data_IF_311355015388
#
_entry.id   IF_311355015388
#
_cell.length_a   1.000
_cell.length_b   1.000
_cell.length_c   1.000
_cell.angle_alpha   90.00
_cell.angle_beta   90.00
_cell.angle_gamma   90.00
#
_symmetry.space_group_name_H-M   'P 1'
#
loop_
_entity.id
_entity.type
_entity.pdbx_description
1 polymer ?
#
# COMPACT_ATOMS: atom_id res chain seq x y z
N UNK A 1 -20.19 26.10 -5.87
CA UNK A 1 -20.18 24.28 -5.40
C UNK A 1 -18.83 23.93 -5.77
N UNK A 2 -18.42 23.21 -4.82
CA UNK A 2 -16.94 22.48 -5.34
C UNK A 2 -17.92 21.10 -6.24
N UNK A 3 -17.01 21.23 -7.23
CA UNK A 3 -17.11 20.12 -7.98
C UNK A 3 -17.23 18.77 -7.18
N UNK A 4 -17.90 18.30 -7.21
CA UNK A 4 -17.92 16.68 -6.21
C UNK A 4 -16.43 16.02 -6.70
N UNK A 5 -15.62 15.28 -6.34
CA UNK A 5 -14.47 14.75 -6.76
C UNK A 5 -15.32 13.21 -7.87
N UNK A 6 -15.05 13.55 -8.65
CA UNK A 6 -15.63 12.41 -9.47
C UNK A 6 -14.81 11.45 -10.55
N UNK A 7 -15.00 10.07 -9.75
CA UNK A 7 -14.26 8.91 -10.65
C UNK A 7 -15.19 8.78 -11.83
N UNK A 8 -14.02 8.99 -13.25
CA UNK A 8 -14.96 8.20 -14.59
C UNK A 8 -15.61 6.65 -14.24
N UNK A 9 -16.42 6.39 -15.19
CA UNK A 9 -17.07 5.24 -15.26
C UNK A 9 -15.82 4.30 -15.71
N UNK A 10 -15.58 4.29 -16.29
CA UNK A 10 -14.28 3.67 -17.11
C UNK A 10 -12.93 3.75 -16.84
N UNK A 11 -12.10 3.19 -16.92
CA UNK A 11 -10.72 3.39 -16.80
C UNK A 11 -9.87 2.45 -17.65
N UNK A 12 -9.04 2.70 -18.69
CA UNK A 12 -8.32 2.02 -19.16
C UNK A 12 -7.26 1.13 -18.38
N UNK A 13 -6.55 0.47 -18.69
CA UNK A 13 -5.36 -0.25 -17.30
C UNK A 13 -3.91 0.95 -17.88
N UNK A 14 -3.56 1.26 -18.36
CA UNK A 14 -2.98 2.47 -18.58
C UNK A 14 -3.39 3.85 -17.43
N UNK A 15 -4.01 3.57 -17.54
CA UNK A 15 -5.14 5.20 -16.87
C UNK A 15 -4.96 5.10 -15.23
N UNK A 16 -5.67 3.55 -15.28
CA UNK A 16 -5.59 3.13 -13.68
C UNK A 16 -4.08 3.09 -13.09
N UNK A 17 -3.07 2.74 -13.98
CA UNK A 17 -1.39 2.67 -13.27
C UNK A 17 -1.34 4.22 -13.09
N UNK A 18 -1.41 5.45 -14.14
CA UNK A 18 -1.18 6.30 -14.40
C UNK A 18 -1.51 7.16 -13.16
N UNK A 19 -2.91 6.86 -12.73
CA UNK A 19 -3.91 7.56 -11.56
C UNK A 19 -3.13 6.94 -9.82
N UNK A 20 -3.07 5.81 -10.10
CA UNK A 20 -2.13 5.22 -8.91
C UNK A 20 -1.00 5.95 -8.69
N UNK A 21 0.01 5.74 -9.53
CA UNK A 21 0.81 6.98 -9.25
C UNK A 21 1.36 8.08 -8.72
N UNK A 22 0.04 8.89 -9.73
CA UNK A 22 -0.41 10.13 -9.41
C UNK A 22 -0.79 10.55 -7.81
N UNK A 23 -1.55 9.18 -7.27
CA UNK A 23 -2.03 9.35 -6.17
C UNK A 23 -1.16 9.51 -5.00
N UNK A 24 0.05 8.19 -5.46
CA UNK A 24 0.98 8.31 -4.12
C UNK A 24 2.01 9.37 -4.45
N UNK A 25 2.01 9.78 -5.32
CA UNK A 25 3.28 10.80 -5.57
C UNK A 25 2.32 12.38 -5.17
N UNK A 26 1.10 12.47 -5.04
CA UNK A 26 0.70 13.67 -4.22
C UNK A 26 0.67 13.41 -2.62
N UNK A 27 0.23 12.34 -2.06
CA UNK A 27 0.20 11.88 -0.63
C UNK A 27 1.35 11.88 -0.42
N UNK A 28 2.80 11.37 -0.48
CA UNK A 28 3.95 11.57 -0.54
C UNK A 28 4.49 13.12 -0.23
N UNK A 29 3.70 13.92 -1.38
CA UNK A 29 4.30 15.49 -1.03
C UNK A 29 3.66 16.12 -0.06
N UNK A 30 2.07 16.18 0.36
CA UNK A 30 1.33 15.85 1.27
C UNK A 30 1.38 15.76 2.96
N UNK A 31 2.30 14.34 3.00
CA UNK A 31 3.22 13.95 3.83
C UNK A 31 4.43 14.27 4.19
N UNK A 32 5.12 15.02 3.02
CA UNK A 32 6.29 15.47 3.31
C UNK A 32 6.02 17.06 3.92
N UNK A 33 5.19 17.97 3.34
CA UNK A 33 4.39 18.97 4.15
C UNK A 33 3.80 19.20 5.33
N UNK A 34 3.44 18.07 5.61
CA UNK A 34 3.19 18.21 6.90
C UNK A 34 4.52 17.27 7.78
N UNK A 35 4.97 16.89 7.64
CA UNK A 35 6.19 17.02 8.45
C UNK A 35 7.25 17.50 8.51
N UNK A 36 7.32 18.87 7.65
CA UNK A 36 8.07 20.32 7.33
C UNK A 36 7.01 21.23 8.32
N UNK A 37 5.77 20.99 8.29
CA UNK A 37 4.68 21.66 9.53
C UNK A 37 5.14 21.42 10.66
N UNK A 38 5.17 20.27 11.30
CA UNK A 38 5.96 19.95 12.02
C UNK A 38 7.17 20.12 12.25
N UNK A 39 7.87 20.06 11.76
CA UNK A 39 9.24 20.57 12.32
C UNK A 39 9.01 22.34 12.50
N UNK A 40 8.07 22.87 12.08
CA UNK A 40 7.65 24.36 12.08
C UNK A 40 7.07 24.74 13.71
N UNK A 41 6.12 23.57 14.11
CA UNK A 41 5.64 23.94 15.02
C UNK A 41 4.41 24.09 14.90
N UNK A 42 4.16 23.91 13.57
CA UNK A 42 2.33 24.20 13.12
C UNK A 42 1.95 22.83 12.98
N UNK A 43 1.60 21.86 14.33
CA UNK A 43 1.02 20.91 14.55
C UNK A 43 -0.57 21.03 13.61
N UNK A 44 -1.60 21.71 14.35
CA UNK A 44 -2.87 21.53 13.51
C UNK A 44 -2.67 21.71 12.01
N UNK A 45 -2.09 22.78 11.03
CA UNK A 45 -1.55 22.51 9.53
C UNK A 45 -1.00 20.68 9.52
N UNK A 46 -0.35 20.66 10.22
CA UNK A 46 0.41 19.31 9.81
C UNK A 46 -0.18 17.86 10.23
N UNK A 47 -1.52 17.79 10.80
CA UNK A 47 -2.25 17.16 11.15
C UNK A 47 -3.44 17.02 9.81
N UNK A 48 -3.77 18.45 9.18
CA UNK A 48 -4.70 18.64 8.15
C UNK A 48 -3.74 18.23 7.49
N UNK A 49 -2.68 18.14 7.15
CA UNK A 49 -1.78 18.02 5.63
C UNK A 49 -1.57 16.39 5.60
N UNK A 50 -1.51 15.33 7.00
CA UNK A 50 -1.38 14.07 7.14
C UNK A 50 -2.75 13.70 6.94
N UNK A 51 -4.34 13.86 7.19
CA UNK A 51 -5.17 13.43 6.70
C UNK A 51 -5.43 13.66 5.18
N UNK A 52 -4.98 15.16 4.62
CA UNK A 52 -5.11 15.00 3.57
C UNK A 52 -4.08 13.48 2.21
N UNK A 53 -2.90 13.53 3.10
CA UNK A 53 -2.50 12.49 2.77
C UNK A 53 -3.01 11.03 3.01
N UNK A 54 -3.72 10.90 4.06
CA UNK A 54 -4.12 9.78 4.15
C UNK A 54 -5.63 9.11 2.85
N UNK A 55 -6.35 10.58 2.87
CA UNK A 55 -7.12 10.19 1.70
C UNK A 55 -6.75 10.06 0.58
N UNK A 56 -5.52 10.40 -0.02
CA UNK A 56 -4.57 10.12 -1.75
C UNK A 56 -4.08 8.62 -1.40
N UNK A 57 -3.32 8.33 -0.40
CA UNK A 57 -2.93 7.02 -0.49
C UNK A 57 -4.19 5.86 0.10
N UNK A 58 -5.95 6.07 0.73
CA UNK A 58 -7.03 5.43 0.49
C UNK A 58 -7.31 4.80 -0.90
N UNK A 59 -7.28 6.18 -1.54
CA UNK A 59 -7.57 6.02 -3.05
C UNK A 59 -6.86 4.90 -3.57
N UNK A 60 -5.53 5.06 -3.18
CA UNK A 60 -4.37 4.18 -4.19
C UNK A 60 -3.90 3.04 -3.39
N UNK A 61 -4.48 2.81 -2.33
CA UNK A 61 -5.06 1.29 -1.71
C UNK A 61 -6.05 0.53 -2.47
N UNK A 62 -7.41 1.21 -2.46
CA UNK A 62 -8.39 0.80 -3.43
C UNK A 62 -8.26 0.32 -4.66
N UNK A 63 -7.37 0.95 -5.49
CA UNK A 63 -7.14 0.72 -6.99
C UNK A 63 -6.11 -0.39 -6.96
N UNK A 64 -5.25 -0.51 -5.70
CA UNK A 64 -4.64 -1.91 -5.61
C UNK A 64 -4.95 -2.75 -5.73
N UNK A 65 -5.34 -3.05 -4.58
CA UNK A 65 -6.88 -3.66 -4.32
C UNK A 65 -7.82 -4.80 -5.75
N UNK A 66 -8.26 -3.31 -6.06
CA UNK A 66 -9.05 -3.56 -7.21
C UNK A 66 -7.97 -4.52 -8.57
N UNK A 67 -7.18 -3.75 -8.72
CA UNK A 67 -6.29 -4.57 -9.93
C UNK A 67 -5.93 -6.38 -9.70
N UNK A 68 -5.40 -6.08 -8.05
CA UNK A 68 -4.97 -7.22 -8.11
C UNK A 68 -6.66 -8.53 -7.70
N UNK A 69 -7.82 -8.14 -7.70
CA UNK A 69 -8.69 -9.10 -8.05
C UNK A 69 -9.25 -9.05 -9.50
N UNK A 70 -8.84 -8.07 -10.18
CA UNK A 70 -9.19 -7.92 -11.50
C UNK A 70 -9.04 -9.59 -12.05
N UNK A 71 -7.78 -9.79 -12.41
CA UNK A 71 -7.08 -10.87 -12.58
C UNK A 71 -8.19 -12.20 -12.64
N UNK A 72 -8.83 -12.02 -11.26
CA UNK A 72 -9.78 -13.46 -11.24
C UNK A 72 -10.88 -13.40 -11.62
N UNK A 73 -11.42 -11.73 -11.28
CA UNK A 73 -12.80 -11.07 -11.78
C UNK A 73 -13.48 -11.94 -12.79
N UNK A 74 -14.72 -12.03 -13.27
CA UNK A 74 -15.26 -12.45 -14.52
C UNK A 74 -14.37 -11.45 -15.81
N UNK A 75 -14.41 -12.06 -17.33
CA UNK A 75 -14.17 -11.31 -18.09
C UNK A 75 -14.50 -10.46 -18.47
N UNK A 76 -14.17 -8.92 -18.97
CA UNK A 76 -14.92 -8.09 -19.42
C UNK A 76 -15.84 -7.31 -18.12
N UNK A 77 -15.27 -7.79 -16.84
CA UNK A 77 -15.76 -7.07 -15.16
C UNK A 77 -15.08 -5.48 -15.84
N UNK A 78 -15.90 -4.61 -15.80
CA UNK A 78 -15.55 -3.39 -15.19
C UNK A 78 -14.71 -2.81 -13.92
N UNK A 79 -13.44 -1.79 -14.77
CA UNK A 79 -12.55 -1.91 -13.36
C UNK A 79 -13.24 -0.88 -12.76
N UNK A 80 -13.90 0.24 -13.02
CA UNK A 80 -14.47 0.87 -11.79
C UNK A 80 -15.75 0.67 -11.39
N UNK A 81 -16.14 -0.03 -10.10
CA UNK A 81 -17.24 -0.44 -10.01
C UNK A 81 -17.91 0.32 -8.92
N UNK A 82 -19.19 0.35 -7.92
CA UNK A 82 -19.69 1.12 -7.78
C UNK A 82 -19.14 1.19 -6.11
N UNK A 83 -18.18 0.33 -5.48
CA UNK A 83 -17.38 0.69 -4.47
C UNK A 83 -16.58 1.56 -4.59
N UNK A 84 -15.56 1.16 -5.66
CA UNK A 84 -14.29 2.12 -5.72
C UNK A 84 -15.08 3.79 -6.10
N UNK A 85 -16.62 3.29 -6.87
CA UNK A 85 -17.02 5.02 -6.89
C UNK A 85 -17.39 5.65 -5.36
N UNK A 86 -17.72 4.99 -4.48
CA UNK A 86 -18.38 5.47 -3.00
C UNK A 86 -17.29 5.63 -2.14
N UNK A 87 -16.42 5.04 -2.56
CA UNK A 87 -14.67 4.90 -1.81
C UNK A 87 -14.37 6.37 -2.42
N UNK A 88 -14.28 6.82 -3.60
CA UNK A 88 -14.37 8.29 -4.17
C UNK A 88 -14.91 9.26 -3.52
N UNK A 89 -15.80 9.50 -3.61
CA UNK A 89 -16.82 10.15 -2.98
C UNK A 89 -16.97 10.31 -1.40
N UNK A 90 -16.61 9.62 -0.66
CA UNK A 90 -17.03 9.70 1.02
C UNK A 90 -15.04 9.58 1.85
N UNK A 91 -14.73 10.62 1.96
CA UNK A 91 -13.91 10.98 3.02
C UNK A 91 -13.16 9.59 3.99
N UNK A 92 -14.57 9.30 4.69
CA UNK A 92 -14.54 8.54 6.14
C UNK A 92 -14.08 6.71 5.45
N UNK A 93 -14.82 6.54 4.11
CA UNK A 93 -14.36 5.32 3.55
C UNK A 93 -12.82 4.88 2.98
N UNK A 94 -11.94 6.52 2.86
CA UNK A 94 -10.78 6.15 2.22
C UNK A 94 -10.03 5.90 3.42
N UNK A 95 -10.53 6.89 4.87
CA UNK A 95 -9.42 6.57 6.10
C UNK A 95 -9.39 5.43 6.71
N UNK A 96 -11.25 4.89 6.61
CA UNK A 96 -11.17 3.31 6.56
C UNK A 96 -10.21 2.51 5.90
N UNK A 97 -9.96 2.43 4.77
CA UNK A 97 -9.57 2.39 3.66
C UNK A 97 -7.30 1.99 4.18
N UNK A 98 -7.16 3.20 4.80
CA UNK A 98 -5.76 3.35 5.84
C UNK A 98 -5.82 2.35 6.69
N UNK A 99 -6.60 2.49 7.42
CA UNK A 99 -6.68 1.92 8.61
C UNK A 99 -6.78 0.52 8.65
N UNK A 100 -7.45 0.11 7.67
CA UNK A 100 -7.60 -1.96 7.23
C UNK A 100 -6.26 -2.03 6.66
N UNK A 101 -5.55 -1.36 5.55
CA UNK A 101 -4.58 -1.70 5.09
C UNK A 101 -3.47 -1.33 6.37
N UNK A 102 -3.13 -0.91 7.17
CA UNK A 102 -1.91 -0.38 8.09
C UNK A 102 -2.44 -1.48 9.34
N UNK A 103 -3.54 -2.31 9.55
CA UNK A 103 -4.07 -3.14 10.70
C UNK A 103 -3.69 -4.56 9.85
N UNK A 104 -3.73 -4.97 8.51
CA UNK A 104 -3.82 -6.45 7.96
C UNK A 104 -2.30 -6.50 7.81
N UNK A 105 -1.54 -5.19 7.25
CA UNK A 105 -0.01 -5.13 6.87
C UNK A 105 0.36 -6.33 5.82
N UNK A 106 -0.43 -6.77 4.92
CA UNK A 106 -0.33 -7.33 3.62
C UNK A 106 1.03 -7.95 3.13
N UNK A 107 1.60 -6.45 2.49
CA UNK A 107 2.88 -6.18 2.56
C UNK A 107 3.98 -5.59 3.34
N UNK A 108 4.15 -6.54 4.72
CA UNK A 108 5.17 -5.82 5.41
C UNK A 108 6.79 -5.96 5.42
N UNK A 109 7.72 -4.83 5.15
CA UNK A 109 8.60 -5.38 5.15
C UNK A 109 9.80 -4.68 6.10
N UNK A 110 10.22 -5.42 7.48
CA UNK A 110 10.96 -4.74 8.20
C UNK A 110 11.45 -5.83 9.05
N UNK A 111 12.80 -5.36 9.96
CA UNK A 111 13.42 -6.80 10.27
C UNK A 111 12.97 -7.51 11.27
N UNK A 112 11.80 -7.15 11.83
CA UNK A 112 10.76 -8.15 12.80
C UNK A 112 9.40 -7.61 12.31
N UNK A 113 8.62 -8.90 13.10
CA UNK A 113 7.12 -8.63 12.79
C UNK A 113 6.58 -7.21 13.46
N UNK A 114 5.29 -6.32 12.75
CA UNK A 114 5.50 -5.40 13.12
C UNK A 114 4.70 -5.14 14.84
N UNK A 115 5.02 -4.30 14.66
CA UNK A 115 4.09 -3.90 16.22
C UNK A 115 3.24 -3.48 16.82
N UNK A 116 1.91 -4.39 17.56
CA UNK A 116 0.82 -4.53 17.28
C UNK A 116 0.67 -3.07 18.05
N UNK A 117 1.56 -2.55 18.85
CA UNK A 117 0.66 -1.19 19.95
C UNK A 117 1.20 -0.06 19.44
N UNK A 118 2.63 -0.35 18.13
CA UNK A 118 2.96 1.49 17.74
C UNK A 118 1.73 1.25 16.72
N UNK A 119 0.95 0.13 16.19
CA UNK A 119 0.03 0.24 15.16
C UNK A 119 -0.96 0.88 15.99
N UNK A 120 -1.58 0.27 17.47
CA UNK A 120 -2.79 0.80 17.88
C UNK A 120 -2.96 2.05 18.29
N UNK A 121 -1.51 2.27 18.53
CA UNK A 121 -1.59 3.98 19.12
C UNK A 121 -1.79 4.71 17.62
N UNK A 122 -1.35 4.44 16.48
CA UNK A 122 -1.24 4.95 15.32
C UNK A 122 -2.89 4.84 15.18
N UNK A 123 -3.83 4.11 15.33
CA UNK A 123 -4.91 3.31 14.93
C UNK A 123 -5.92 4.53 15.36
N UNK A 124 -5.64 4.11 16.88
CA UNK A 124 -6.53 5.08 17.59
C UNK A 124 -6.29 6.34 17.33
N UNK A 125 -4.94 6.80 16.88
CA UNK A 125 -5.48 8.56 16.27
C UNK A 125 -5.92 8.52 14.94
N UNK A 126 -5.65 7.58 14.01
CA UNK A 126 -6.49 7.73 13.03
C UNK A 126 -8.25 7.27 12.98
N UNK A 127 -8.20 6.57 14.07
CA UNK A 127 -10.36 6.11 14.58
C UNK A 127 -10.62 7.24 15.03
N UNK A 128 -10.10 8.52 15.61
CA UNK A 128 -10.62 9.62 15.80
C UNK A 128 -10.76 10.11 15.45
N UNK A 129 -9.43 10.83 14.10
CA UNK A 129 -9.76 11.77 13.08
C UNK A 129 -10.82 11.32 11.92
N UNK A 130 -10.81 9.97 12.17
CA UNK A 130 -11.76 9.54 10.88
C UNK A 130 -13.28 10.34 11.16
N UNK A 131 -13.55 9.97 12.66
CA UNK A 131 -14.98 10.44 13.18
C UNK A 131 -15.46 12.28 13.24
N UNK A 132 -13.86 12.59 13.15
CA UNK A 132 -13.80 14.73 13.44
C UNK A 132 -13.24 15.27 12.28
N UNK A 133 -13.09 14.05 11.34
CA UNK A 133 -11.97 14.28 10.00
C UNK A 133 -12.36 15.84 9.05
N UNK A 134 -13.85 16.40 9.43
CA UNK A 134 -13.65 17.50 8.65
C UNK A 134 -13.53 18.59 9.45
N UNK A 135 -13.68 18.58 10.58
CA UNK A 135 -13.61 19.57 11.63
C UNK A 135 -11.93 19.67 12.30
N UNK A 136 -11.68 18.27 12.13
CA UNK A 136 -10.18 18.61 12.30
C UNK A 136 -9.40 18.96 11.24
N UNK A 137 -9.65 18.49 9.77
CA UNK A 137 -9.08 19.15 9.05
C UNK A 137 -9.44 20.58 8.43
N UNK A 138 -10.39 21.13 8.75
CA UNK A 138 -10.72 22.68 8.49
C UNK A 138 -9.70 23.23 9.62
N UNK A 139 -9.82 22.95 10.65
CA UNK A 139 -9.09 23.71 11.78
C UNK A 139 -7.96 23.80 11.78
N UNK A 140 -7.13 22.55 10.98
CA UNK A 140 -5.34 24.04 10.22
C UNK A 140 -5.60 24.80 9.31
N UNK A 141 -6.50 25.15 8.83
CA UNK A 141 -6.71 25.85 7.72
C UNK A 141 -7.43 26.98 7.74
N UNK A 142 -8.78 27.28 8.82
CA UNK A 142 -9.67 28.10 8.88
C UNK A 142 -10.19 27.88 10.56
N UNK A 143 -10.07 29.68 10.84
CA UNK A 143 -10.53 29.98 11.68
C UNK A 143 -12.10 29.68 11.86
N UNK A 144 -12.65 28.69 13.31
CA UNK A 144 -14.21 28.47 13.45
C UNK A 144 -14.61 29.64 14.30
N UNK A 145 -15.50 29.32 15.37
CA UNK A 145 -16.28 30.06 15.95
C UNK A 145 -17.01 29.27 16.77
N UNK A 146 -16.55 28.95 18.19
CA UNK A 146 -17.28 28.25 19.05
C UNK A 146 -18.86 27.80 19.43
N UNK A 147 -19.54 26.92 20.07
CA UNK A 147 -20.84 27.22 20.11
C UNK A 147 -21.21 28.95 21.51
N UNK A 148 -20.33 28.89 22.04
CA UNK A 148 -20.35 30.28 22.61
C UNK A 148 -20.08 31.59 21.94
N UNK A 149 -19.61 31.48 20.73
CA UNK A 149 -19.42 32.52 19.92
C UNK A 149 -17.54 33.03 20.00
N UNK A 150 -16.84 32.22 20.40
CA UNK A 150 -15.33 32.72 20.40
C UNK A 150 -14.81 32.10 19.32
N UNK A 151 -13.77 32.68 18.81
CA UNK A 151 -12.92 32.09 17.95
C UNK A 151 -12.20 30.85 18.21
N UNK A 152 -12.36 29.77 17.39
CA UNK A 152 -11.76 29.22 17.48
C UNK A 152 -10.33 29.01 16.66
N UNK A 153 -9.13 29.63 17.27
CA UNK A 153 -7.91 29.17 16.26
C UNK A 153 -7.17 28.40 15.48
N UNK A 154 -6.41 27.53 14.64
CA UNK A 154 -6.00 26.66 14.39
C UNK A 154 -4.83 26.02 15.83
N UNK A 155 -4.20 27.17 16.82
CA UNK A 155 -3.16 26.79 18.30
C UNK A 155 -3.72 25.92 19.11
N UNK A 156 -5.13 25.26 18.99
CA UNK A 156 -5.38 23.51 19.77
C UNK A 156 -4.78 22.68 19.60
N UNK A 157 -3.69 22.52 20.72
CA UNK A 157 -2.61 21.74 20.21
C UNK A 157 -3.11 20.47 20.25
N UNK A 158 -2.45 19.98 18.83
CA UNK A 158 -2.47 18.74 18.25
C UNK A 158 -1.71 17.95 19.20
N UNK A 159 -1.49 16.45 19.48
CA UNK A 159 -1.06 15.78 20.02
C UNK A 159 0.47 15.54 18.52
N UNK A 160 1.21 16.03 19.59
CA UNK A 160 2.53 16.30 18.21
C UNK A 160 3.09 15.01 18.05
N UNK A 161 3.31 14.29 19.05
CA UNK A 161 3.85 12.92 18.62
C UNK A 161 3.07 11.43 18.14
N UNK A 162 1.44 11.67 18.07
CA UNK A 162 0.36 11.21 17.22
C UNK A 162 0.47 12.09 15.89
N UNK A 163 0.43 13.32 16.08
CA UNK A 163 0.97 13.72 13.91
C UNK A 163 1.81 13.12 13.85
N UNK A 164 3.27 13.37 14.04
CA UNK A 164 4.65 12.51 14.00
C UNK A 164 4.37 10.96 13.56
N UNK A 165 3.64 9.54 14.53
CA UNK A 165 3.51 8.31 14.40
C UNK A 165 2.61 8.40 12.87
N UNK A 166 1.54 9.08 12.93
CA UNK A 166 0.35 8.75 12.14
C UNK A 166 1.63 9.36 10.45
N UNK A 167 2.29 10.44 10.84
CA UNK A 167 2.88 10.87 9.37
C UNK A 167 4.23 9.52 9.08
N UNK A 168 4.42 8.71 9.89
CA UNK A 168 5.81 7.55 9.85
C UNK A 168 4.46 6.78 9.03
N UNK A 169 3.78 5.99 9.69
CA UNK A 169 3.45 4.79 9.14
C UNK A 169 2.41 5.19 7.86
N UNK A 170 1.59 6.35 7.38
CA UNK A 170 1.54 6.76 6.54
C UNK A 170 2.20 6.89 5.28
N UNK A 171 3.37 6.89 5.45
CA UNK A 171 4.49 7.28 4.53
C UNK A 171 5.40 5.89 4.23
N UNK A 172 5.04 5.32 4.43
CA UNK A 172 5.20 3.74 4.26
C UNK A 172 4.48 2.93 3.32
N UNK A 173 2.74 3.39 3.12
CA UNK A 173 2.29 2.76 2.46
C UNK A 173 2.46 3.06 0.63
N UNK A 174 3.00 3.63 0.30
CA UNK A 174 3.41 3.84 -1.40
C UNK A 174 4.79 2.64 -1.25
N UNK A 175 5.64 2.52 -0.28
CA UNK A 175 6.36 1.43 -0.42
C UNK A 175 5.90 0.23 -0.37
N UNK A 176 5.08 0.05 0.69
CA UNK A 176 4.41 -1.48 0.99
C UNK A 176 3.15 -1.60 -0.20
N UNK A 177 2.76 -0.80 -1.11
CA UNK A 177 1.88 -1.16 -2.30
C UNK A 177 2.72 -1.62 -3.55
N UNK A 178 4.12 -0.60 -3.52
CA UNK A 178 4.92 -1.35 -4.80
C UNK A 178 5.46 -2.59 -4.28
N UNK A 179 6.13 -3.00 -3.22
CA UNK A 179 6.11 -4.28 -2.66
C UNK A 179 4.76 -5.04 -3.22
N UNK A 180 3.96 -5.13 -2.99
CA UNK A 180 2.65 -5.67 -3.18
C UNK A 180 2.15 -5.96 -4.58
N UNK A 181 2.81 -4.88 -5.50
CA UNK A 181 2.67 -5.09 -6.82
C UNK A 181 3.64 -6.40 -7.16
N UNK A 182 4.92 -6.12 -7.04
CA UNK A 182 5.89 -7.47 -7.30
C UNK A 182 5.23 -8.28 -6.57
N UNK A 183 4.81 -8.85 -5.25
CA UNK A 183 4.39 -9.70 -4.94
C UNK A 183 3.11 -10.56 -5.44
N UNK A 184 1.87 -9.85 -5.42
CA UNK A 184 0.84 -10.41 -6.33
C UNK A 184 1.42 -10.72 -8.22
N UNK A 185 2.18 -9.48 -8.68
CA UNK A 185 2.45 -9.94 -10.04
C UNK A 185 3.14 -11.04 -10.24
N UNK A 186 4.09 -11.59 -9.17
CA UNK A 186 5.07 -13.23 -9.05
C UNK A 186 4.18 -14.08 -9.00
N UNK A 187 3.02 -13.73 -8.37
CA UNK A 187 2.13 -14.98 -7.63
C UNK A 187 1.02 -15.15 -9.17
N UNK A 188 0.67 -13.63 -9.63
CA UNK A 188 -0.18 -14.18 -11.34
C UNK A 188 0.74 -14.47 -12.14
N UNK A 189 2.16 -14.54 -12.14
CA UNK A 189 3.12 -14.69 -13.36
C UNK A 189 3.12 -16.68 -13.16
N UNK A 190 3.30 -16.61 -11.65
CA UNK A 190 3.56 -18.26 -11.52
C UNK A 190 2.33 -19.08 -11.75
N UNK A 191 1.28 -18.40 -11.68
CA UNK A 191 -0.20 -18.67 -11.80
C UNK A 191 -0.43 -19.36 -12.84
N UNK A 192 0.25 -18.63 -13.96
CA UNK A 192 -0.53 -18.58 -15.40
C UNK A 192 0.33 -19.45 -16.28
N UNK A 193 1.68 -20.02 -15.88
CA UNK A 193 2.88 -20.62 -16.50
C UNK A 193 2.57 -22.00 -16.41
N UNK A 194 2.39 -22.35 -17.28
CA UNK A 194 2.62 -24.29 -17.54
C UNK A 194 4.13 -24.78 -16.97
N UNK A 195 3.56 -25.70 -15.67
CA UNK A 195 4.39 -26.50 -14.50
C UNK A 195 5.03 -27.77 -15.46
N UNK A 196 5.57 -27.85 -16.40
CA UNK A 196 5.92 -29.07 -17.53
C UNK A 196 5.97 -30.43 -16.53
N UNK A 197 5.76 -31.70 -16.59
CA UNK A 197 6.06 -32.82 -15.80
C UNK A 197 7.41 -32.64 -14.90
N UNK A 198 8.05 -33.01 -13.90
CA UNK A 198 9.23 -33.31 -13.49
C UNK A 198 9.70 -34.39 -14.04
N UNK A 199 11.10 -34.23 -14.30
CA UNK A 199 11.56 -35.80 -14.43
C UNK A 199 11.86 -36.09 -13.36
N UNK A 200 12.39 -37.87 -13.85
CA UNK A 200 11.99 -38.86 -12.84
C UNK A 200 13.47 -38.77 -11.80
N UNK A 201 14.42 -37.75 -12.39
CA UNK A 201 15.75 -38.01 -10.81
C UNK A 201 15.17 -36.51 -10.35
N UNK A 202 14.57 -35.35 -10.72
CA UNK A 202 13.87 -34.25 -9.99
C UNK A 202 12.76 -34.77 -9.04
N UNK A 203 11.89 -35.88 -9.50
CA UNK A 203 10.93 -36.67 -8.55
C UNK A 203 11.71 -37.45 -7.52
N UNK A 204 12.57 -38.49 -8.13
CA UNK A 204 13.52 -39.14 -6.78
C UNK A 204 14.09 -38.36 -5.94
N UNK A 205 14.34 -37.37 -6.16
CA UNK A 205 15.30 -35.85 -5.36
C UNK A 205 13.99 -35.63 -4.35
N UNK A 206 13.14 -35.56 -4.93
CA UNK A 206 11.98 -34.94 -3.77
C UNK A 206 11.76 -36.01 -2.68
N UNK A 207 11.71 -37.47 -3.43
CA UNK A 207 11.37 -38.28 -2.08
C UNK A 207 12.48 -38.52 -1.08
N UNK A 208 13.84 -38.39 -1.51
CA UNK A 208 14.73 -38.02 -1.14
C UNK A 208 14.65 -37.06 -0.26
N UNK A 209 14.67 -35.69 -0.15
CA UNK A 209 14.06 -34.74 0.82
C UNK A 209 13.35 -34.88 1.72
N UNK A 210 12.23 -35.34 0.98
CA UNK A 210 10.70 -35.05 2.24
C UNK A 210 10.89 -36.58 2.83
N UNK A 211 11.81 -37.47 3.24
CA UNK A 211 11.57 -38.56 3.66
C UNK A 211 11.17 -38.72 5.04
N UNK A 212 11.11 -37.66 5.71
CA UNK A 212 10.68 -37.40 7.57
C UNK A 212 9.05 -36.88 7.25
N UNK A 213 8.39 -36.66 5.76
CA UNK A 213 7.24 -35.93 5.39
C UNK A 213 6.31 -37.55 5.58
N UNK A 214 5.22 -37.31 6.13
CA UNK A 214 3.91 -38.13 6.42
C UNK A 214 3.67 -38.96 4.14
N UNK A 215 3.78 -39.90 4.63
CA UNK A 215 3.74 -40.91 3.10
C UNK A 215 2.66 -40.26 1.98
N UNK A 216 1.45 -39.66 2.43
CA UNK A 216 0.05 -39.89 1.90
C UNK A 216 0.40 -38.40 1.16
N UNK A 217 1.45 -37.56 2.04
CA UNK A 217 1.23 -36.25 1.47
C UNK A 217 2.16 -36.15 0.11
N UNK A 218 3.15 -37.12 0.54
CA UNK A 218 4.48 -36.70 -0.18
C UNK A 218 4.30 -37.77 -1.40
N UNK A 219 3.17 -38.69 -1.66
CA UNK A 219 2.64 -38.89 -2.73
C UNK A 219 1.72 -38.34 -3.62
N UNK A 220 1.23 -37.69 -3.18
CA UNK A 220 -0.05 -36.75 -3.84
C UNK A 220 1.49 -35.17 -4.14
N UNK A 221 2.29 -35.22 -3.35
CA UNK A 221 3.18 -33.80 -4.09
C UNK A 221 3.81 -34.86 -5.34
N UNK A 222 4.12 -36.00 -5.14
CA UNK A 222 5.08 -36.20 -5.97
C UNK A 222 3.87 -36.75 -7.86
N UNK A 223 2.67 -37.08 -7.08
CA UNK A 223 1.94 -37.40 -8.34
C UNK A 223 1.47 -36.02 -8.97
N UNK A 224 1.47 -35.05 -8.19
CA UNK A 224 1.19 -33.82 -9.53
C UNK A 224 2.81 -33.16 -9.64
N UNK A 225 4.00 -33.51 -9.03
CA UNK A 225 4.85 -33.36 -9.72
C UNK A 225 4.94 -34.31 -11.03
N UNK A 226 4.33 -34.94 -11.45
CA UNK A 226 4.78 -36.12 -12.53
C UNK A 226 3.65 -36.31 -13.17
N UNK A 227 2.49 -35.24 -13.35
CA UNK A 227 1.79 -34.51 -14.15
C UNK A 227 1.73 -33.44 -14.37
N UNK A 228 2.64 -32.33 -13.71
CA UNK A 228 2.91 -30.72 -14.36
C UNK A 228 1.57 -30.33 -13.78
N UNK A 229 1.38 -29.10 -13.89
CA UNK A 229 -0.16 -28.19 -13.53
C UNK A 229 0.24 -27.44 -14.80
N UNK A 230 -1.37 -27.03 -15.08
CA UNK A 230 -1.46 -26.11 -16.29
C UNK A 230 -1.96 -24.90 -15.72
N UNK A 231 -1.60 -23.88 -16.08
CA UNK A 231 -1.04 -22.48 -15.88
C UNK A 231 -2.97 -22.13 -16.11
N UNK A 232 -3.38 -21.29 -15.08
CA UNK A 232 -4.93 -20.70 -15.28
C UNK A 232 -4.61 -19.38 -16.25
N UNK A 233 -5.35 -19.55 -17.23
CA UNK A 233 -5.62 -18.01 -17.88
C UNK A 233 -6.34 -17.01 -16.98
N UNK A 234 -5.97 -15.81 -16.84
CA UNK A 234 -6.16 -14.78 -15.72
C UNK A 234 -7.24 -13.68 -16.88
N UNK A 235 -8.19 -13.49 -16.38
CA UNK A 235 -9.74 -13.04 -17.50
C UNK A 235 -9.15 -11.31 -17.86
N UNK A 236 -8.99 -11.32 -17.24
CA UNK A 236 -8.79 -9.44 -17.57
C UNK A 236 -7.18 -9.50 -17.64
N UNK A 237 -6.28 -9.98 -17.99
CA UNK A 237 -4.46 -9.77 -18.06
C UNK A 237 -4.29 -8.84 -18.21
N UNK A 238 -4.69 -7.86 -18.32
CA UNK A 238 -4.21 -6.58 -18.85
C UNK A 238 -4.20 -5.45 -17.61
N UNK A 239 -4.44 -5.72 -16.68
CA UNK A 239 -4.69 -5.17 -15.36
C UNK A 239 -3.38 -5.96 -14.41
N UNK A 240 -3.19 -7.04 -14.60
CA UNK A 240 -2.02 -7.70 -14.39
C UNK A 240 -0.99 -6.60 -14.08
N UNK A 241 -0.37 -7.05 -13.00
CA UNK A 241 0.89 -5.98 -12.39
C UNK A 241 2.24 -6.93 -12.80
N UNK A 242 2.68 -5.64 -13.83
CA UNK A 242 3.80 -6.14 -14.78
C UNK A 242 5.06 -5.94 -14.01
N UNK A 243 5.91 -7.34 -13.49
CA UNK A 243 7.19 -6.94 -12.56
C UNK A 243 8.59 -6.23 -13.77
N UNK A 244 8.98 -5.24 -12.78
CA UNK A 244 9.90 -4.80 -13.58
C UNK A 244 10.88 -5.68 -14.06
N UNK A 245 11.74 -5.66 -15.32
CA UNK A 245 12.86 -5.93 -15.37
C UNK A 245 14.47 -6.00 -14.63
N UNK A 246 14.21 -4.82 -14.00
CA UNK A 246 15.48 -3.85 -13.53
C UNK A 246 14.69 -3.45 -11.87
N UNK A 247 15.36 -3.45 -10.92
CA UNK A 247 14.42 -3.21 -9.57
C UNK A 247 14.80 -1.61 -9.55
N UNK A 248 15.83 -0.96 -10.58
CA UNK A 248 16.30 0.75 -10.51
C UNK A 248 15.12 0.88 -11.27
N UNK A 249 14.32 0.65 -12.60
CA UNK A 249 13.84 1.07 -13.71
C UNK A 249 13.22 2.10 -13.15
N UNK A 250 12.21 2.41 -11.93
CA UNK A 250 11.53 2.97 -11.34
C UNK A 250 11.64 4.30 -10.53
N UNK A 251 13.25 4.38 -10.77
CA UNK A 251 13.60 5.13 -9.58
C UNK A 251 13.69 6.92 -10.08
N UNK A 252 13.36 7.74 -8.97
CA UNK A 252 12.98 8.68 -9.78
C UNK A 252 11.57 9.03 -10.47
N UNK A 253 10.99 8.21 -10.34
CA UNK A 253 9.66 8.53 -11.03
C UNK A 253 8.42 8.77 -9.91
N UNK A 254 7.54 9.65 -10.54
CA UNK A 254 6.56 9.97 -9.58
C UNK A 254 6.02 8.40 -8.99
N UNK A 255 5.21 8.64 -7.72
CA UNK A 255 4.58 7.52 -7.13
C UNK A 255 5.56 6.39 -6.67
N UNK A 256 6.68 7.15 -6.65
CA UNK A 256 7.56 5.87 -6.37
C UNK A 256 8.90 6.39 -5.20
N UNK A 257 8.83 7.88 -4.87
CA UNK A 257 9.50 8.18 -3.82
C UNK A 257 9.56 7.77 -2.18
N UNK A 258 8.07 6.37 -2.29
CA UNK A 258 8.75 5.60 -0.84
C UNK A 258 9.32 4.41 -1.10
N UNK A 259 9.78 3.93 -2.16
CA UNK A 259 10.62 3.12 -2.80
C UNK A 259 11.83 3.44 -3.23
N UNK A 260 12.28 4.59 -3.22
CA UNK A 260 13.80 5.39 -3.64
C UNK A 260 14.19 5.58 -2.18
N UNK A 261 13.05 6.10 -1.23
CA UNK A 261 13.85 5.94 0.25
C UNK A 261 14.33 4.79 0.77
N UNK A 262 13.73 4.34 0.39
CA UNK A 262 13.53 2.29 1.31
C UNK A 262 15.06 1.61 0.29
N UNK A 263 14.97 2.28 -0.50
CA UNK A 263 16.73 1.73 -1.80
C UNK A 263 17.70 2.41 -1.03
N UNK A 264 17.66 4.14 -0.60
CA UNK A 264 18.26 4.94 -0.30
C UNK A 264 19.03 4.50 0.90
N UNK A 265 18.20 4.10 2.11
CA UNK A 265 18.23 4.08 3.18
C UNK A 265 19.21 1.92 3.12
N UNK A 266 18.65 1.24 2.39
CA UNK A 266 19.27 0.22 2.18
C UNK A 266 20.56 0.07 1.73
N UNK A 267 20.93 0.94 0.59
CA UNK A 267 22.62 1.23 0.62
C UNK A 267 23.74 2.49 1.22
N UNK A 268 22.75 3.39 1.94
CA UNK A 268 23.77 3.43 3.44
C UNK A 268 24.00 2.33 4.42
N UNK A 269 22.97 1.22 5.10
CA UNK A 269 22.95 -0.10 5.57
C UNK A 269 24.37 -0.48 5.07
N UNK A 270 24.23 -1.28 3.77
CA UNK A 270 25.36 -1.95 2.97
C UNK A 270 26.72 -0.92 3.26
N UNK A 271 26.76 0.33 2.82
CA UNK A 271 28.36 1.46 2.94
C UNK A 271 28.69 0.80 4.34
N UNK A 272 27.53 0.88 5.40
CA UNK A 272 28.25 1.15 6.64
C UNK A 272 28.66 -0.34 6.61
N UNK A 273 28.28 -1.38 6.82
CA UNK A 273 28.90 -2.53 7.20
C UNK A 273 29.81 -2.92 6.07
N UNK A 274 29.84 -2.88 5.35
CA UNK A 274 31.48 -2.60 4.31
C UNK A 274 32.76 -1.92 5.15
N UNK A 275 32.63 -1.13 5.75
CA UNK A 275 33.21 -0.05 6.19
C UNK A 275 33.58 -0.76 7.66
N UNK A 276 32.79 -1.33 8.33
CA UNK A 276 33.01 -1.94 9.73
C UNK A 276 33.48 -3.34 9.29
N UNK A 277 33.78 -4.25 8.70
CA UNK A 277 34.25 -5.41 7.98
C UNK A 277 35.79 -5.05 7.42
N UNK A 278 36.56 -4.01 7.53
CA UNK A 278 37.69 -2.95 6.88
C UNK A 278 37.90 -2.89 8.78
N UNK A 279 37.56 -2.89 9.71
CA UNK A 279 37.96 -2.12 10.71
C UNK A 279 38.50 -3.21 11.67
#
# INVERSE_FOLDING_TARGET
>A
MARKQHLPDTLVPAQVIALQDALLANANRLLEAARRSVEAEDFPLARSLAILGMEESGKAIALHERRATMTRAPEGEAFVNDELKELWARHTLKLEAVHAFLVAEEYWFGAGPSDPVEIELALGAIADWKQRHNEIKQRGFYVDVSEGGDPISPDETANADAVQAVIGQVHQIGWQLRLGEHIEGKKQLESSQDVPPASEEEVENMWRLMRRVEPKVVEKIIATMRQGTKGTKLANSEYAFMLPTNPFENVGRPGYEAHDRELAALAEDLAADEDSDKG
#
